data_IF_962941819110
#
_entry.id   IF_962941819110
#
_cell.length_a   1.000
_cell.length_b   1.000
_cell.length_c   1.000
_cell.angle_alpha   90.00
_cell.angle_beta   90.00
_cell.angle_gamma   90.00
#
_symmetry.space_group_name_H-M   'P 1'
#
loop_
_entity.id
_entity.type
_entity.pdbx_description
1 polymer ?
#
# COMPACT_ATOMS: atom_id res chain seq x y z
N UNK A 1 -7.51 8.02 -18.50
CA UNK A 1 -6.98 8.21 -17.09
C UNK A 1 -8.57 8.29 -16.54
N UNK A 2 -9.33 9.20 -16.43
CA UNK A 2 -10.46 9.44 -15.35
C UNK A 2 -11.65 8.32 -15.76
N UNK A 3 -12.12 7.91 -16.83
CA UNK A 3 -12.71 6.92 -17.32
C UNK A 3 -12.05 5.56 -16.69
N UNK A 4 -10.80 5.00 -16.71
CA UNK A 4 -10.13 3.91 -16.22
C UNK A 4 -10.25 3.89 -14.75
N UNK A 5 -9.64 5.25 -14.04
CA UNK A 5 -9.81 5.27 -12.69
C UNK A 5 -11.76 4.61 -12.14
N UNK A 6 -12.45 5.58 -12.83
CA UNK A 6 -14.14 4.85 -12.45
C UNK A 6 -14.61 3.78 -12.67
N UNK A 7 -13.69 2.90 -13.96
CA UNK A 7 -14.11 1.64 -13.86
C UNK A 7 -13.17 0.87 -13.28
N UNK A 8 -11.96 0.99 -12.62
CA UNK A 8 -10.96 0.48 -11.52
C UNK A 8 -12.11 0.40 -10.13
N UNK A 9 -12.91 1.53 -9.89
CA UNK A 9 -13.27 1.61 -8.81
C UNK A 9 -15.32 0.61 -8.86
N UNK A 10 -15.19 0.68 -9.84
CA UNK A 10 -16.20 -0.47 -9.62
C UNK A 10 -15.83 -1.08 -9.87
N UNK A 11 -14.86 -1.93 -10.28
CA UNK A 11 -14.37 -3.18 -10.35
C UNK A 11 -14.23 -3.41 -8.45
N UNK A 12 -13.14 -3.19 -8.32
CA UNK A 12 -13.05 -3.13 -6.68
C UNK A 12 -14.20 -2.74 -5.86
N UNK A 13 -15.19 -2.22 -6.20
CA UNK A 13 -16.29 -2.33 -5.43
C UNK A 13 -17.68 -3.44 -5.98
N UNK A 14 -17.14 -4.43 -6.93
CA UNK A 14 -17.49 -5.33 -7.12
C UNK A 14 -16.82 -6.66 -6.33
N UNK A 15 -15.67 -6.16 -6.04
CA UNK A 15 -14.58 -7.89 -5.65
C UNK A 15 -15.31 -7.10 -3.73
N UNK A 16 -15.43 -6.33 -3.50
CA UNK A 16 -15.91 -6.42 -2.37
C UNK A 16 -17.13 -6.67 -1.76
N UNK A 17 -18.23 -6.95 -2.60
CA UNK A 17 -19.42 -7.09 -2.67
C UNK A 17 -20.07 -8.08 -2.40
N UNK A 18 -19.37 -9.42 -1.73
CA UNK A 18 -19.10 -10.64 -1.21
C UNK A 18 -20.46 -10.91 -0.72
N UNK A 19 -21.18 -12.10 -0.27
CA UNK A 19 -22.05 -11.69 0.68
C UNK A 19 -21.64 -12.54 1.89
N UNK A 20 -21.48 -11.89 3.46
CA UNK A 20 -20.68 -11.90 4.34
C UNK A 20 -19.39 -11.56 4.75
N UNK A 21 -19.08 -10.59 3.77
CA UNK A 21 -17.33 -9.90 4.03
C UNK A 21 -16.54 -11.26 3.76
N UNK A 22 -16.46 -11.86 2.49
CA UNK A 22 -16.09 -12.90 1.76
C UNK A 22 -15.40 -11.63 0.35
N UNK A 23 -14.37 -11.74 0.13
CA UNK A 23 -14.03 -11.04 -1.15
C UNK A 23 -14.58 -12.66 -1.87
N UNK A 24 -15.13 -12.31 -3.57
CA UNK A 24 -15.48 -12.24 -4.71
C UNK A 24 -13.77 -12.79 -5.62
N UNK A 25 -13.19 -13.52 -5.18
CA UNK A 25 -11.71 -13.63 -5.43
C UNK A 25 -11.27 -13.65 -7.15
N UNK A 26 -12.28 -14.13 -7.72
CA UNK A 26 -12.15 -13.56 -9.86
C UNK A 26 -12.69 -12.60 -10.00
N UNK A 27 -13.60 -12.09 -9.20
CA UNK A 27 -13.66 -10.42 -9.50
C UNK A 27 -12.52 -9.24 -8.87
N UNK A 28 -11.68 -10.05 -7.51
CA UNK A 28 -10.95 -9.16 -7.08
C UNK A 28 -9.62 -9.12 -7.79
N UNK A 29 -9.31 -10.71 -8.44
CA UNK A 29 -8.54 -10.51 -9.61
C UNK A 29 -8.84 -9.76 -10.42
N UNK A 30 -9.59 -9.77 -11.23
CA UNK A 30 -10.53 -8.95 -12.72
C UNK A 30 -9.84 -7.29 -11.99
N UNK A 31 -10.27 -6.94 -10.98
CA UNK A 31 -10.20 -5.80 -10.54
C UNK A 31 -8.87 -5.52 -10.67
N UNK A 32 -7.83 -6.16 -9.49
CA UNK A 32 -6.42 -6.22 -9.86
C UNK A 32 -5.99 -6.25 -11.29
N UNK A 33 -5.91 -7.16 -11.95
CA UNK A 33 -5.65 -6.60 -13.30
C UNK A 33 -5.89 -5.39 -14.31
N UNK A 34 -7.09 -4.41 -14.01
CA UNK A 34 -8.07 -3.37 -14.71
C UNK A 34 -7.20 -2.89 -13.85
N UNK A 35 -7.21 -2.39 -13.03
CA UNK A 35 -6.49 -1.35 -11.89
C UNK A 35 -5.04 -1.11 -12.26
N UNK A 36 -4.22 -2.01 -12.25
CA UNK A 36 -2.96 -2.37 -11.87
C UNK A 36 -2.62 -1.42 -13.79
N UNK A 37 -3.10 -2.23 -15.16
CA UNK A 37 -2.77 -1.88 -16.40
C UNK A 37 -3.44 -0.32 -16.63
N UNK A 38 -4.36 0.28 -15.67
CA UNK A 38 -5.20 1.33 -15.90
C UNK A 38 -3.98 2.74 -14.96
N UNK A 39 -3.11 2.00 -13.93
CA UNK A 39 -2.13 2.69 -13.42
C UNK A 39 -0.49 2.47 -13.62
N UNK A 40 -0.06 1.12 -12.59
CA UNK A 40 1.10 0.66 -12.29
C UNK A 40 1.70 0.80 -13.81
N UNK A 41 1.08 0.27 -15.18
CA UNK A 41 1.73 -0.47 -16.37
C UNK A 41 2.02 1.28 -17.10
N UNK A 42 1.16 2.08 -16.72
CA UNK A 42 1.23 3.10 -17.30
C UNK A 42 2.70 4.00 -16.89
N UNK A 43 2.78 3.65 -15.90
CA UNK A 43 4.49 4.08 -14.84
C UNK A 43 5.24 3.96 -15.90
N UNK A 44 5.42 2.53 -15.95
CA UNK A 44 6.28 1.46 -16.03
C UNK A 44 6.38 1.96 -17.71
N UNK A 45 5.97 1.89 -18.31
CA UNK A 45 5.33 2.05 -19.81
C UNK A 45 6.59 3.64 -20.26
N UNK A 46 6.34 4.29 -18.91
CA UNK A 46 7.09 5.70 -19.26
C UNK A 46 8.35 5.87 -18.49
N UNK A 47 8.90 4.74 -17.98
CA UNK A 47 9.94 4.50 -17.44
C UNK A 47 9.93 5.24 -16.16
N UNK A 48 9.31 5.57 -15.65
CA UNK A 48 9.00 6.13 -14.41
C UNK A 48 8.70 5.38 -13.23
N UNK A 49 9.41 5.49 -11.77
CA UNK A 49 9.90 4.64 -10.63
C UNK A 49 7.80 5.00 -10.34
N UNK A 50 7.44 3.89 -9.10
CA UNK A 50 6.58 3.22 -8.94
C UNK A 50 6.43 4.54 -7.35
N UNK A 51 8.09 4.38 -6.81
CA UNK A 51 8.39 4.95 -5.17
C UNK A 51 8.47 6.27 -5.53
N UNK A 52 9.12 6.75 -6.14
CA UNK A 52 9.07 7.95 -6.29
C UNK A 52 9.06 8.96 -8.37
N UNK A 53 7.79 9.41 -8.07
CA UNK A 53 7.34 10.05 -9.57
C UNK A 53 8.11 10.73 -10.11
N UNK A 54 9.25 11.28 -9.88
CA UNK A 54 9.73 12.34 -9.64
C UNK A 54 11.46 11.63 -10.23
N UNK A 55 11.08 10.11 -10.56
CA UNK A 55 12.83 9.64 -10.93
C UNK A 55 12.30 8.51 -11.84
N UNK A 56 13.28 8.42 -12.73
CA UNK A 56 13.25 7.16 -13.29
C UNK A 56 13.54 5.88 -12.77
N UNK A 57 12.92 4.43 -13.45
CA UNK A 57 12.86 2.95 -12.55
C UNK A 57 14.62 2.91 -12.87
N UNK A 58 15.72 3.13 -13.75
CA UNK A 58 16.67 3.06 -13.79
C UNK A 58 17.57 4.12 -12.66
N UNK A 59 16.79 5.09 -11.83
CA UNK A 59 17.70 5.83 -10.97
C UNK A 59 17.04 6.35 -9.76
N UNK A 60 16.12 4.92 -9.03
CA UNK A 60 15.35 5.42 -7.80
C UNK A 60 16.29 5.68 -6.98
N UNK A 61 17.58 4.69 -7.21
CA UNK A 61 18.46 4.89 -6.11
C UNK A 61 19.07 6.21 -5.48
N UNK A 62 19.10 7.02 -6.60
CA UNK A 62 19.50 8.18 -6.57
C UNK A 62 18.71 9.27 -5.92
N UNK A 63 17.32 9.00 -5.14
CA UNK A 63 16.28 9.58 -4.69
C UNK A 63 16.03 9.17 -3.16
N UNK A 64 16.54 7.72 -3.29
CA UNK A 64 16.50 6.99 -1.83
C UNK A 64 17.85 7.59 -1.14
N UNK A 65 17.53 8.24 0.37
CA UNK A 65 18.11 8.40 1.43
C UNK A 65 19.10 7.21 1.85
N UNK A 66 18.29 6.39 1.73
CA UNK A 66 19.24 4.91 2.22
C UNK A 66 19.12 3.91 0.70
N UNK A 67 20.35 3.73 0.55
CA UNK A 67 20.60 2.58 -0.57
C UNK A 67 20.89 1.39 0.20
N UNK A 68 20.11 0.26 0.11
CA UNK A 68 19.95 -1.13 0.57
C UNK A 68 21.60 -1.10 -0.43
N UNK A 69 22.97 -1.50 0.03
CA UNK A 69 24.20 -2.35 -0.61
C UNK A 69 23.24 -3.43 -1.65
N UNK A 70 24.23 -4.55 -1.96
CA UNK A 70 24.32 -5.67 -2.35
C UNK A 70 23.74 -6.87 -1.26
N UNK A 71 22.83 -6.47 -1.02
CA UNK A 71 21.81 -7.29 0.08
C UNK A 71 22.25 -8.91 0.08
N UNK A 72 21.63 -9.02 -1.28
CA UNK A 72 21.42 -10.46 -1.98
C UNK A 72 23.02 -11.10 -2.19
N UNK A 73 23.98 -10.38 -2.34
CA UNK A 73 25.08 -10.55 -2.59
C UNK A 73 25.70 -11.18 -1.32
N UNK A 74 25.43 -9.85 0.16
CA UNK A 74 25.90 -10.16 1.64
C UNK A 74 25.51 -11.23 2.11
N UNK A 75 23.89 -11.38 1.88
CA UNK A 75 23.63 -12.33 2.46
C UNK A 75 23.72 -13.70 2.08
N UNK A 76 23.98 -13.78 1.01
CA UNK A 76 24.52 -14.98 0.05
C UNK A 76 25.76 -15.87 0.22
N UNK A 77 26.91 -14.71 0.76
CA UNK A 77 28.26 -15.20 1.10
C UNK A 77 27.97 -16.91 2.44
N UNK A 78 28.52 -17.35 1.95
CA UNK A 78 29.08 -18.81 2.90
C UNK A 78 28.99 -18.08 4.43
N UNK A 79 30.31 -17.34 4.60
CA UNK A 79 30.28 -17.50 6.14
C UNK A 79 28.95 -16.41 6.97
N UNK A 80 28.16 -15.86 5.81
CA UNK A 80 26.81 -15.22 6.57
C UNK A 80 26.18 -16.27 6.93
N UNK A 81 25.78 -17.01 5.56
CA UNK A 81 24.87 -18.35 5.60
C UNK A 81 24.68 -18.98 7.23
N UNK A 82 26.30 -19.24 6.96
CA UNK A 82 26.77 -20.22 8.24
C UNK A 82 26.49 -19.85 9.44
N UNK A 83 26.47 -18.46 9.71
CA UNK A 83 26.73 -17.91 11.09
C UNK A 83 25.36 -17.68 11.32
N UNK A 84 23.95 -17.33 10.43
CA UNK A 84 22.89 -17.29 10.16
C UNK A 84 22.25 -18.48 10.15
N UNK A 85 23.05 -19.48 9.91
CA UNK A 85 22.24 -21.11 10.61
C UNK A 85 21.73 -21.48 8.85
N UNK A 86 21.26 -20.60 7.97
CA UNK A 86 20.75 -21.14 6.77
C UNK A 86 21.59 -21.72 5.15
N UNK A 87 20.89 -22.77 4.46
CA UNK A 87 21.75 -23.10 3.56
C UNK A 87 20.47 -23.13 2.49
N UNK A 88 20.25 -22.11 2.50
CA UNK A 88 19.33 -21.98 1.17
C UNK A 88 19.53 -20.48 0.40
N UNK A 89 19.54 -20.29 -1.10
CA UNK A 89 19.61 -19.06 -1.62
C UNK A 89 19.01 -18.17 -1.19
N UNK A 90 19.34 -16.68 -0.73
CA UNK A 90 18.36 -15.44 -0.26
C UNK A 90 17.96 -15.03 -1.76
N UNK A 91 16.85 -14.54 -2.30
CA UNK A 91 16.14 -13.77 -2.96
C UNK A 91 15.32 -12.97 -2.22
N UNK A 92 15.30 -11.23 -2.47
CA UNK A 92 14.48 -10.02 -2.49
C UNK A 92 13.37 -10.21 -2.77
N UNK A 93 12.62 -10.82 -3.13
CA UNK A 93 11.33 -11.73 -3.47
C UNK A 93 11.41 -12.75 -3.91
N UNK A 94 9.61 -13.05 -3.72
CA UNK A 94 9.71 -14.50 -3.91
C UNK A 94 8.31 -14.55 -5.25
N UNK A 95 8.60 -14.62 -6.35
CA UNK A 95 7.24 -14.66 -7.06
C UNK A 95 6.10 -15.09 -7.13
N UNK A 96 6.07 -17.17 -6.67
CA UNK A 96 5.15 -17.40 -6.02
C UNK A 96 4.05 -17.03 -5.36
N UNK A 97 5.02 -16.15 -4.14
CA UNK A 97 4.32 -15.74 -3.40
C UNK A 97 3.49 -14.79 -3.20
N UNK A 98 4.39 -13.70 -4.28
CA UNK A 98 3.50 -12.52 -5.25
C UNK A 98 1.99 -12.85 -5.97
N UNK A 99 1.94 -13.76 -6.44
CA UNK A 99 1.15 -14.52 -7.68
C UNK A 99 -0.37 -15.23 -7.01
N UNK A 100 0.61 -15.69 -5.59
CA UNK A 100 -0.64 -16.59 -5.36
C UNK A 100 -1.68 -15.56 -4.16
N UNK A 101 -0.71 -13.94 -4.28
CA UNK A 101 -1.72 -13.08 -3.30
C UNK A 101 -2.07 -11.91 -3.99
N UNK A 102 -1.89 -12.11 -5.73
CA UNK A 102 -2.55 -11.13 -6.29
C UNK A 102 -4.28 -11.09 -6.38
N UNK A 103 -4.62 -11.59 -6.10
CA UNK A 103 -6.37 -12.01 -6.02
C UNK A 103 -6.86 -11.42 -4.97
N UNK A 104 -6.06 -10.90 -3.84
CA UNK A 104 -6.22 -10.19 -2.68
C UNK A 104 -5.81 -8.93 -2.57
N UNK A 105 -5.09 -8.26 -3.74
CA UNK A 105 -4.72 -6.88 -3.62
C UNK A 105 -5.75 -5.98 -3.60
N UNK A 106 -6.73 -6.03 -4.08
CA UNK A 106 -7.98 -4.90 -4.27
C UNK A 106 -9.31 -5.63 -3.13
N UNK A 107 -8.74 -6.59 -2.68
CA UNK A 107 -9.52 -6.77 -0.82
C UNK A 107 -9.38 -5.80 0.21
N UNK A 108 -9.97 -4.96 0.05
CA UNK A 108 -11.32 -3.95 1.55
C UNK A 108 -10.61 -4.40 2.69
N UNK A 109 -9.74 -4.05 3.04
CA UNK A 109 -9.08 -4.42 4.74
C UNK A 109 -9.61 -3.30 5.48
N UNK A 110 -10.08 -2.29 5.25
CA UNK A 110 -10.38 -0.95 6.30
C UNK A 110 -11.36 -1.43 7.47
N UNK A 111 -11.79 -2.28 7.35
CA UNK A 111 -12.73 -2.66 8.25
C UNK A 111 -12.10 -3.29 9.43
N UNK A 112 -11.08 -4.29 8.65
CA UNK A 112 -9.81 -4.50 10.35
C UNK A 112 -9.43 -3.56 10.92
N UNK A 113 -9.35 -2.11 10.59
CA UNK A 113 -8.68 -0.97 10.94
C UNK A 113 -9.92 -0.61 11.99
N UNK A 114 -11.31 -0.92 11.46
CA UNK A 114 -12.21 0.12 12.21
C UNK A 114 -12.27 -1.17 13.32
N UNK A 115 -12.56 -2.30 13.09
CA UNK A 115 -12.72 -3.69 13.89
C UNK A 115 -11.51 -3.30 15.23
N UNK A 116 -10.14 -3.39 15.06
CA UNK A 116 -9.12 -2.53 16.13
C UNK A 116 -9.22 -1.69 16.73
N UNK A 117 -9.60 -0.30 16.35
CA UNK A 117 -10.41 1.03 17.33
C UNK A 117 -11.58 0.59 17.59
N UNK A 118 -12.57 -0.38 17.51
CA UNK A 118 -13.46 -0.46 18.27
C UNK A 118 -13.23 -1.00 19.50
N UNK A 119 -12.33 -1.85 19.42
CA UNK A 119 -11.31 -3.11 20.47
C UNK A 119 -10.44 -1.71 21.28
N UNK A 120 -10.18 -0.71 21.62
CA UNK A 120 -9.96 0.85 21.77
C UNK A 120 -7.72 0.34 21.60
N UNK A 121 -7.80 -0.11 20.49
CA UNK A 121 -6.65 -0.22 19.94
C UNK A 121 -6.18 1.07 18.76
N UNK A 122 -4.74 1.64 19.40
CA UNK A 122 -4.68 2.44 18.64
C UNK A 122 -3.84 2.50 17.47
N UNK A 123 -4.08 3.08 16.15
CA UNK A 123 -3.64 2.74 14.92
C UNK A 123 -3.04 4.15 14.60
N UNK A 124 -1.66 3.69 14.15
CA UNK A 124 -0.75 4.84 13.38
C UNK A 124 -0.95 4.33 12.03
N UNK A 125 -0.88 5.34 11.25
CA UNK A 125 -0.91 5.11 9.89
C UNK A 125 0.09 6.10 9.59
N UNK A 126 1.55 5.87 8.91
CA UNK A 126 2.64 7.02 8.15
C UNK A 126 2.49 6.86 6.89
N UNK A 127 2.36 8.31 6.14
CA UNK A 127 2.62 8.16 5.32
C UNK A 127 3.93 9.26 5.10
N UNK A 128 4.70 9.78 3.47
CA UNK A 128 5.61 10.27 3.50
C UNK A 128 5.40 11.59 4.01
N UNK A 129 4.54 12.31 3.84
CA UNK A 129 4.09 13.66 4.34
C UNK A 129 3.88 13.25 5.69
N UNK A 130 3.76 12.43 6.69
CA UNK A 130 3.52 12.82 8.41
C UNK A 130 3.11 11.27 8.73
N UNK A 131 3.09 11.38 10.44
CA UNK A 131 2.14 10.39 11.26
C UNK A 131 0.73 10.74 11.17
N UNK A 132 -0.21 9.69 11.18
CA UNK A 132 -1.49 10.36 11.21
C UNK A 132 -2.06 9.31 12.62
N UNK A 133 -1.89 9.48 13.86
CA UNK A 133 -2.56 9.15 14.76
C UNK A 133 -4.05 8.96 15.07
N UNK A 134 -4.58 7.50 14.73
CA UNK A 134 -6.02 7.45 14.83
C UNK A 134 -6.60 6.89 16.03
N UNK A 135 -7.49 7.49 16.80
CA UNK A 135 -7.89 7.84 18.15
C UNK A 135 -7.93 8.19 18.95
N UNK A 136 -7.05 9.94 18.97
CA UNK A 136 -7.20 10.62 19.61
C UNK A 136 -8.42 11.16 19.65
N UNK A 137 -9.25 11.82 20.49
CA UNK A 137 -10.58 12.06 20.38
C UNK A 137 -10.81 13.85 20.10
N UNK A 138 -10.14 14.42 19.53
CA UNK A 138 -9.82 15.51 18.24
C UNK A 138 -10.01 14.80 17.08
N UNK A 139 -9.86 13.27 16.34
CA UNK A 139 -10.31 12.88 15.37
C UNK A 139 -11.38 12.56 15.06
N UNK A 140 -11.96 12.22 16.17
CA UNK A 140 -13.20 11.61 16.61
C UNK A 140 -14.49 11.97 15.83
N UNK A 141 -14.23 12.80 14.75
CA UNK A 141 -15.45 13.69 14.50
C UNK A 141 -16.06 12.75 12.97
N UNK A 142 -14.74 12.57 12.62
CA UNK A 142 -14.60 11.85 10.58
C UNK A 142 -15.34 10.62 10.79
N UNK A 143 -15.81 10.01 12.24
CA UNK A 143 -15.86 8.31 11.73
C UNK A 143 -17.27 8.20 11.75
N UNK A 144 -18.13 9.15 11.13
CA UNK A 144 -19.82 8.29 10.82
C UNK A 144 -19.89 8.31 9.34
N UNK A 145 -18.92 6.56 9.55
CA UNK A 145 -19.67 5.76 8.19
C UNK A 145 -20.37 6.22 6.70
N UNK A 146 -19.62 7.13 6.27
CA UNK A 146 -20.11 7.80 4.78
C UNK A 146 -18.73 8.34 3.98
N UNK A 147 -18.32 9.20 4.48
CA UNK A 147 -17.36 10.69 3.98
C UNK A 147 -16.08 10.22 4.50
N UNK A 148 -15.14 9.24 4.28
CA UNK A 148 -13.56 10.13 4.24
C UNK A 148 -13.04 10.87 3.35
N UNK A 149 -13.99 10.86 2.19
CA UNK A 149 -13.53 11.45 1.18
C UNK A 149 -13.79 13.66 1.67
N UNK A 150 -14.53 13.87 2.57
CA UNK A 150 -14.71 15.04 2.95
C UNK A 150 -14.10 15.73 4.13
N UNK A 151 -12.82 15.02 4.55
CA UNK A 151 -12.06 15.69 5.79
C UNK A 151 -10.63 15.67 4.78
N UNK A 152 -10.53 15.98 3.46
CA UNK A 152 -9.34 16.09 2.76
C UNK A 152 -8.94 17.55 2.30
N UNK A 153 -9.62 18.44 2.94
CA UNK A 153 -9.64 20.13 2.50
C UNK A 153 -9.68 20.70 3.50
N UNK A 154 -10.81 20.97 4.84
CA UNK A 154 -11.06 22.11 5.17
C UNK A 154 -10.02 22.01 6.90
N UNK A 155 -9.58 20.79 7.37
CA UNK A 155 -9.52 20.49 8.59
C UNK A 155 -7.44 20.26 8.59
N UNK A 156 -7.00 20.15 7.42
CA UNK A 156 -5.99 20.29 7.13
C UNK A 156 -4.97 21.73 7.14
N UNK A 157 -5.83 22.74 6.97
CA UNK A 157 -5.50 24.31 6.95
C UNK A 157 -5.04 25.13 8.43
N UNK A 158 -6.08 23.97 9.52
CA UNK A 158 -6.35 24.17 11.00
C UNK A 158 -5.26 23.53 12.19
N UNK A 159 -4.97 22.37 11.59
CA UNK A 159 -3.69 21.60 13.01
C UNK A 159 -2.34 21.77 12.17
N UNK A 160 -1.63 22.30 11.08
CA UNK A 160 -0.41 22.47 11.15
C UNK A 160 0.10 23.39 11.48
N UNK A 161 0.07 23.30 12.89
CA UNK A 161 1.44 24.21 13.60
C UNK A 161 2.47 23.82 13.25
N UNK A 162 3.23 24.71 12.83
CA UNK A 162 4.61 24.40 12.92
C UNK A 162 4.99 24.15 14.80
N UNK A 163 6.21 23.28 14.60
CA UNK A 163 6.93 22.85 15.85
C UNK A 163 8.41 23.74 15.77
N UNK A 164 8.27 25.00 16.27
CA UNK A 164 9.48 25.79 17.30
C UNK A 164 10.10 24.49 18.07
#
# INVERSE_FOLDING_TARGET
MAQDMRTCERKIAKCNSGPRRRPDLDACKDATDFCDSATYDLLEEKGTSLYDVRASTDKEDQYFKVKPGPINEFLNKINVQTALGVSKEFVSSNREVLDAFDKFTTYDTTRFVVDLLDGGIKVALRDQGGIWRIGEPSIASCYDGAELAACTENELARQALPLS
#
